data_IF_208661538180
#
_entry.id   IF_208661538180
#
_cell.length_a   1.000
_cell.length_b   1.000
_cell.length_c   1.000
_cell.angle_alpha   90.00
_cell.angle_beta   90.00
_cell.angle_gamma   90.00
#
_symmetry.space_group_name_H-M   'P 1'
#
loop_
_entity.id
_entity.type
_entity.pdbx_description
1 polymer ?
#
# COMPACT_ATOMS: atom_id res chain seq x y z
N UNK A 1 13.90 -9.59 -19.37
CA UNK A 1 13.87 -8.88 -18.47
C UNK A 1 15.20 -7.98 -18.30
N UNK A 2 14.53 -6.46 -18.03
CA UNK A 2 15.68 -5.31 -18.10
C UNK A 2 15.05 -5.19 -16.63
N UNK A 3 16.88 -4.93 -15.69
CA UNK A 3 16.84 -4.70 -14.60
C UNK A 3 17.33 -3.28 -14.14
N UNK A 4 17.09 -2.82 -13.57
CA UNK A 4 18.14 -1.48 -12.99
C UNK A 4 19.36 -1.47 -12.69
N UNK A 5 19.95 -0.43 -12.85
CA UNK A 5 21.42 -0.72 -12.79
C UNK A 5 21.63 0.00 -10.91
N UNK A 6 21.15 0.72 -10.83
CA UNK A 6 20.57 1.20 -9.47
C UNK A 6 19.81 0.72 -8.49
N UNK A 7 18.77 0.74 -8.13
CA UNK A 7 18.10 -0.47 -7.66
C UNK A 7 17.44 -1.61 -8.32
N UNK A 8 16.67 -2.37 -7.85
CA UNK A 8 16.55 -3.99 -8.09
C UNK A 8 15.06 -4.04 -8.75
N UNK A 9 14.29 -2.90 -9.56
CA UNK A 9 13.05 -2.80 -10.28
C UNK A 9 13.56 -3.77 -11.71
N UNK A 10 12.71 -4.07 -12.20
CA UNK A 10 12.35 -4.68 -13.47
C UNK A 10 11.58 -3.98 -14.47
N UNK A 11 11.43 -4.32 -15.74
CA UNK A 11 10.55 -3.92 -16.51
C UNK A 11 9.63 -4.51 -16.90
N UNK A 12 9.27 -5.40 -15.83
CA UNK A 12 7.88 -6.18 -15.75
C UNK A 12 7.30 -5.80 -14.25
N UNK A 13 7.56 -4.78 -13.98
CA UNK A 13 6.34 -4.26 -12.75
C UNK A 13 5.32 -3.35 -13.79
N UNK A 14 4.54 -4.08 -12.98
CA UNK A 14 2.92 -3.67 -13.14
C UNK A 14 2.78 -1.98 -13.56
N UNK A 15 2.92 -1.20 -13.00
CA UNK A 15 3.49 -0.10 -13.62
C UNK A 15 3.92 0.93 -14.86
N UNK A 16 4.64 0.28 -15.34
CA UNK A 16 5.14 0.60 -16.49
C UNK A 16 6.49 1.19 -16.45
N UNK A 17 7.48 0.90 -15.49
CA UNK A 17 8.87 1.68 -15.26
C UNK A 17 9.63 1.95 -16.51
N UNK A 18 10.12 3.24 -16.67
CA UNK A 18 10.91 3.05 -17.98
C UNK A 18 12.32 3.12 -17.33
N UNK A 19 13.28 3.31 -18.32
CA UNK A 19 14.80 3.23 -18.30
C UNK A 19 15.56 4.04 -19.18
N UNK A 20 16.53 4.60 -18.71
CA UNK A 20 17.33 5.85 -19.88
C UNK A 20 18.58 4.98 -20.17
N UNK A 21 18.82 5.56 -20.53
CA UNK A 21 20.52 5.11 -21.43
C UNK A 21 21.88 4.61 -20.46
N UNK A 22 21.68 4.93 -19.26
CA UNK A 22 22.56 4.28 -18.09
C UNK A 22 21.74 3.21 -17.32
N UNK A 23 20.95 2.78 -17.86
CA UNK A 23 19.79 1.30 -17.08
C UNK A 23 19.23 2.14 -15.71
N UNK A 24 18.74 3.53 -15.52
CA UNK A 24 18.27 3.97 -14.40
C UNK A 24 17.10 4.11 -14.54
N UNK A 25 16.23 3.35 -13.82
CA UNK A 25 14.60 3.37 -14.11
C UNK A 25 14.11 4.69 -13.36
N UNK A 26 13.34 5.02 -13.89
CA UNK A 26 12.53 5.99 -13.22
C UNK A 26 11.84 6.33 -12.17
N UNK A 27 11.77 5.17 -11.49
CA UNK A 27 11.45 5.72 -9.54
C UNK A 27 12.56 6.25 -9.19
N UNK A 28 14.13 5.68 -9.83
CA UNK A 28 15.13 6.21 -9.23
C UNK A 28 15.56 7.90 -9.50
N UNK A 29 14.95 8.47 -10.59
CA UNK A 29 15.36 9.36 -11.76
C UNK A 29 14.22 10.19 -10.68
N UNK A 30 13.00 9.78 -10.46
CA UNK A 30 11.86 10.57 -9.52
C UNK A 30 12.09 11.01 -8.14
N UNK A 31 13.09 9.57 -7.67
CA UNK A 31 13.96 9.77 -6.01
C UNK A 31 14.93 10.90 -6.08
N UNK A 32 15.69 11.59 -7.03
CA UNK A 32 16.76 12.26 -7.26
C UNK A 32 16.09 13.67 -6.60
N UNK A 33 14.80 13.40 -7.37
CA UNK A 33 13.91 14.90 -7.25
C UNK A 33 14.00 15.50 -5.64
N UNK A 34 13.67 14.86 -4.90
CA UNK A 34 13.87 15.17 -3.68
C UNK A 34 14.87 15.75 -2.90
N UNK A 35 16.30 15.44 -3.09
CA UNK A 35 17.07 16.35 -3.00
C UNK A 35 17.48 17.44 -3.52
N UNK A 36 16.65 17.73 -4.75
CA UNK A 36 16.98 19.25 -5.36
C UNK A 36 15.51 20.26 -4.73
N UNK A 37 14.62 19.18 -4.02
CA UNK A 37 13.00 20.18 -3.82
C UNK A 37 13.63 20.90 -2.59
N UNK A 38 13.15 21.89 -2.47
CA UNK A 38 13.03 23.24 -1.43
C UNK A 38 11.82 22.71 -0.41
N UNK A 39 11.82 21.33 0.35
CA UNK A 39 10.80 21.32 1.83
C UNK A 39 10.37 22.32 2.10
N UNK A 40 10.65 23.52 2.53
CA UNK A 40 10.52 24.52 3.13
C UNK A 40 9.02 25.03 2.33
N UNK A 41 9.58 25.52 1.19
CA UNK A 41 8.94 25.99 0.13
C UNK A 41 7.65 25.41 0.31
N UNK A 42 8.14 23.93 -0.14
CA UNK A 42 6.30 23.36 -0.35
C UNK A 42 5.65 23.19 0.75
N UNK A 43 6.75 22.81 2.13
CA UNK A 43 5.60 23.29 3.61
C UNK A 43 5.03 24.26 3.32
N UNK A 44 5.15 25.41 2.86
CA UNK A 44 4.68 26.74 3.18
C UNK A 44 3.41 26.42 2.11
N UNK A 45 3.51 26.29 1.33
CA UNK A 45 2.74 25.80 -0.16
C UNK A 45 1.02 24.85 0.63
N UNK A 46 1.60 24.21 1.03
CA UNK A 46 0.90 23.36 2.13
C UNK A 46 -0.30 24.11 2.88
N UNK A 47 0.25 24.53 3.99
CA UNK A 47 0.00 25.47 4.86
C UNK A 47 -0.85 26.30 4.20
N UNK A 48 -0.60 27.01 2.88
CA UNK A 48 -1.71 28.49 2.47
C UNK A 48 -2.91 27.43 1.76
N UNK A 49 -2.51 26.23 0.66
CA UNK A 49 -3.72 25.24 0.39
C UNK A 49 -4.60 25.26 1.73
N UNK A 50 -4.60 24.40 2.63
CA UNK A 50 -5.00 23.88 3.70
C UNK A 50 -5.52 25.09 4.95
N UNK A 51 -5.07 26.11 5.19
CA UNK A 51 -6.32 27.33 5.69
C UNK A 51 -6.60 27.87 4.46
N UNK A 52 -7.37 27.48 3.29
CA UNK A 52 -8.28 27.32 2.86
C UNK A 52 -9.48 27.09 2.71
N UNK A 53 -9.61 25.73 3.65
CA UNK A 53 -10.56 24.91 4.15
C UNK A 53 -10.84 24.47 5.20
N UNK A 54 -10.09 25.76 6.31
CA UNK A 54 -10.78 25.36 7.76
C UNK A 54 -12.50 26.23 7.43
N UNK A 55 -12.85 25.45 8.39
CA UNK A 55 -13.98 25.68 8.90
C UNK A 55 -14.18 26.87 10.14
N UNK A 56 -14.80 27.73 9.23
CA UNK A 56 -15.05 28.92 10.54
C UNK A 56 -15.88 29.00 11.74
N UNK A 57 -17.36 28.62 11.21
CA UNK A 57 -18.45 27.84 11.64
C UNK A 57 -18.01 26.68 12.96
N UNK A 58 -17.00 26.25 12.61
CA UNK A 58 -16.92 25.21 14.04
C UNK A 58 -18.35 24.04 13.72
N UNK A 59 -18.87 23.83 13.13
CA UNK A 59 -19.76 22.87 12.44
C UNK A 59 -19.64 21.42 11.78
N UNK A 60 -18.53 21.78 11.20
CA UNK A 60 -17.96 20.46 10.34
C UNK A 60 -16.21 20.57 10.28
N UNK A 61 -15.74 19.48 9.71
CA UNK A 61 -14.59 19.29 9.90
C UNK A 61 -13.54 19.82 8.82
N UNK A 62 -12.20 20.48 8.87
CA UNK A 62 -11.39 21.11 7.79
C UNK A 62 -10.97 19.93 6.75
N UNK A 63 -10.49 18.41 6.76
CA UNK A 63 -10.60 17.76 6.28
C UNK A 63 -10.62 16.27 6.45
N UNK A 64 -11.39 15.52 5.20
CA UNK A 64 -10.37 14.03 5.37
C UNK A 64 -9.83 13.30 5.42
N UNK A 65 -8.85 12.50 6.70
CA UNK A 65 -7.90 11.52 6.15
C UNK A 65 -8.21 10.63 6.36
N UNK A 66 -7.84 9.33 5.56
CA UNK A 66 -8.13 7.83 5.26
C UNK A 66 -6.82 7.59 6.58
N UNK A 67 -6.99 6.64 7.48
CA UNK A 67 -6.13 5.79 8.21
C UNK A 67 -6.47 4.65 8.37
N UNK A 68 -5.51 3.68 8.78
CA UNK A 68 -5.65 1.90 9.03
C UNK A 68 -5.44 1.91 10.04
N UNK A 69 -4.80 2.78 10.78
CA UNK A 69 -4.20 2.44 12.02
C UNK A 69 -2.14 1.95 11.82
N UNK A 70 -2.18 1.19 10.65
CA UNK A 70 -0.65 1.01 9.90
C UNK A 70 -0.04 1.94 9.01
N UNK A 71 0.92 2.16 8.32
CA UNK A 71 1.41 2.54 7.61
C UNK A 71 1.60 4.04 7.85
N UNK A 72 1.76 4.91 7.36
CA UNK A 72 1.79 6.41 6.98
C UNK A 72 1.10 7.36 8.28
N UNK A 73 -0.39 6.40 8.69
CA UNK A 73 -1.47 7.16 8.74
C UNK A 73 -1.40 7.85 10.76
N UNK A 74 -0.34 7.30 11.02
CA UNK A 74 -0.24 8.05 12.48
C UNK A 74 0.46 9.85 12.02
N UNK A 75 1.31 9.58 10.85
CA UNK A 75 2.61 10.51 11.01
C UNK A 75 1.14 11.69 9.58
N UNK A 76 0.71 10.93 8.91
CA UNK A 76 -0.41 11.53 8.45
C UNK A 76 -1.82 12.59 9.42
N UNK A 77 -2.13 11.86 10.30
CA UNK A 77 -2.71 12.52 11.32
C UNK A 77 -2.32 13.25 12.19
N UNK A 78 -0.77 13.35 12.95
CA UNK A 78 0.29 14.17 13.45
C UNK A 78 0.67 15.31 12.67
N UNK A 79 0.65 15.50 11.30
CA UNK A 79 1.20 16.32 10.09
C UNK A 79 -0.29 17.39 10.31
N UNK A 80 -1.25 16.63 10.12
CA UNK A 80 -2.61 17.26 9.50
C UNK A 80 -3.57 17.98 11.02
N UNK A 81 -3.40 17.37 12.29
CA UNK A 81 -3.69 17.73 13.17
C UNK A 81 -2.55 18.53 14.10
N UNK A 82 -1.85 18.43 14.55
CA UNK A 82 -0.57 18.72 15.35
C UNK A 82 0.73 19.97 14.49
N UNK A 83 0.76 19.44 13.46
CA UNK A 83 1.66 20.57 12.41
C UNK A 83 0.87 21.53 12.00
N UNK A 84 -0.20 21.45 10.90
CA UNK A 84 -0.83 21.89 10.30
C UNK A 84 -1.98 22.82 11.72
N UNK A 85 -2.47 22.18 12.39
CA UNK A 85 -3.82 22.96 13.12
C UNK A 85 -4.88 22.40 12.30
N UNK A 86 -5.28 21.38 11.83
CA UNK A 86 -6.62 21.35 11.31
C UNK A 86 -7.46 20.69 12.10
N UNK A 87 -8.42 20.02 11.86
CA UNK A 87 -9.71 19.58 12.63
C UNK A 87 -9.95 18.42 11.25
N UNK A 88 -9.54 17.30 11.11
CA UNK A 88 -9.52 16.27 10.66
C UNK A 88 -10.89 15.68 10.89
N UNK A 89 -11.98 14.70 9.90
CA UNK A 89 -12.45 13.22 10.33
C UNK A 89 -11.97 12.47 9.61
N UNK A 90 -11.27 11.58 10.51
CA UNK A 90 -10.72 10.04 10.22
C UNK A 90 -12.00 9.13 9.70
N UNK A 91 -11.02 8.69 8.37
CA UNK A 91 -12.15 8.03 7.45
C UNK A 91 -11.64 6.34 7.34
N UNK A 92 -12.30 5.17 8.02
CA UNK A 92 -11.18 3.92 7.67
C UNK A 92 -12.42 3.24 6.97
N UNK A 93 -11.76 2.25 6.59
CA UNK A 93 -12.62 0.91 5.23
C UNK A 93 -11.99 -0.22 6.37
N UNK A 94 -12.92 -1.00 6.56
CA UNK A 94 -12.30 -2.42 7.17
C UNK A 94 -12.33 -3.56 6.37
N UNK A 95 -10.88 -4.15 6.29
CA UNK A 95 -10.28 -4.66 4.98
C UNK A 95 -10.73 -6.25 5.73
N UNK A 96 -10.90 -6.40 6.79
CA UNK A 96 -11.37 -7.61 7.40
C UNK A 96 -10.25 -8.57 7.78
N UNK A 97 -8.95 -8.36 6.95
CA UNK A 97 -8.13 -9.35 7.37
C UNK A 97 -7.36 -8.39 8.53
N UNK A 98 -8.14 -8.10 9.60
CA UNK A 98 -7.24 -7.44 10.48
C UNK A 98 -6.62 -8.35 11.62
N UNK A 99 -5.35 -7.55 12.73
CA UNK A 99 -4.85 -8.36 13.23
C UNK A 99 -4.58 -7.57 14.86
N UNK A 100 -5.04 -7.87 16.02
CA UNK A 100 -4.82 -7.47 17.60
C UNK A 100 -4.24 -6.49 17.31
N UNK A 101 -2.65 -6.48 16.73
CA UNK A 101 -1.86 -5.55 16.79
C UNK A 101 -2.58 -3.94 15.86
N UNK A 102 -3.13 -4.28 14.68
CA UNK A 102 -3.68 -3.17 14.18
C UNK A 102 -4.84 -2.89 14.53
N UNK A 103 -5.70 -3.27 15.14
CA UNK A 103 -7.05 -2.65 16.13
C UNK A 103 -6.20 -2.27 16.94
N UNK A 104 -5.25 -2.77 17.53
CA UNK A 104 -4.86 -1.51 18.71
C UNK A 104 -4.18 -0.16 18.42
N UNK A 105 -3.60 -0.41 17.47
CA UNK A 105 -2.86 0.79 16.73
C UNK A 105 -3.99 2.13 16.19
N UNK A 106 -5.11 1.30 15.79
CA UNK A 106 -6.32 1.98 15.18
C UNK A 106 -6.82 2.90 15.85
N UNK A 107 -6.92 2.01 17.76
CA UNK A 107 -8.01 2.51 18.68
C UNK A 107 -7.06 3.92 19.34
N UNK A 108 -5.83 3.33 19.48
CA UNK A 108 -4.65 4.30 19.97
C UNK A 108 -4.93 5.84 18.96
N UNK A 109 -4.48 5.49 17.96
CA UNK A 109 -4.46 6.33 16.73
C UNK A 109 -5.56 7.32 17.29
N UNK A 110 -6.27 6.56 17.26
CA UNK A 110 -8.00 7.70 17.69
C UNK A 110 -7.84 8.41 18.99
N UNK A 111 -7.47 7.67 20.07
CA UNK A 111 -7.30 8.24 21.52
C UNK A 111 -6.17 9.33 21.44
N UNK A 112 -5.04 9.21 20.38
CA UNK A 112 -3.96 10.14 20.71
C UNK A 112 -4.07 11.11 20.37
N UNK A 113 -4.69 11.19 19.02
CA UNK A 113 -5.27 12.61 18.33
C UNK A 113 -6.32 12.97 18.77
N UNK A 114 -7.60 12.51 19.49
CA UNK A 114 -8.14 12.97 19.51
C UNK A 114 -9.92 13.59 18.97
N UNK A 115 -9.15 12.59 17.60
CA UNK A 115 -10.32 12.78 16.53
C UNK A 115 -11.43 11.86 16.48
N UNK A 116 -12.46 12.46 15.56
CA UNK A 116 -13.55 11.57 15.22
C UNK A 116 -13.14 10.49 14.08
N UNK A 117 -14.06 9.56 14.23
CA UNK A 117 -13.44 8.37 13.05
C UNK A 117 -14.91 7.95 12.22
N UNK A 118 -15.14 7.88 11.22
CA UNK A 118 -15.91 7.02 10.51
C UNK A 118 -15.61 5.55 9.73
N UNK A 119 -16.31 4.44 10.55
CA UNK A 119 -15.65 3.28 9.90
C UNK A 119 -17.20 2.23 8.97
N UNK A 120 -16.16 2.08 8.04
CA UNK A 120 -16.91 0.71 6.96
C UNK A 120 -16.82 -0.07 7.17
N UNK A 121 -18.00 -1.10 7.69
CA UNK A 121 -17.62 -2.72 7.91
C UNK A 121 -18.36 -2.97 6.89
N UNK A 122 -18.27 -3.57 5.78
CA UNK A 122 -19.27 -4.09 4.18
C UNK A 122 -19.09 -5.62 5.06
N UNK A 123 -20.81 -6.01 4.62
CA UNK A 123 -21.25 -7.88 5.26
C UNK A 123 -19.97 -8.42 4.91
N UNK A 124 -18.87 -9.88 5.48
CA UNK A 124 -18.72 -10.55 5.20
C UNK A 124 -18.75 -11.42 4.17
N UNK A 125 -20.10 -11.83 3.61
CA UNK A 125 -20.36 -12.56 2.74
C UNK A 125 -20.14 -12.25 1.29
N UNK A 126 -20.72 -10.38 1.32
CA UNK A 126 -20.56 -9.72 -0.05
C UNK A 126 -19.05 -9.47 -0.06
N UNK A 127 -18.11 -9.50 0.95
CA UNK A 127 -16.51 -9.11 0.83
C UNK A 127 -16.04 -10.62 0.13
N UNK A 128 -16.24 -12.09 0.76
CA UNK A 128 -15.92 -13.36 -0.04
C UNK A 128 -16.06 -13.55 -0.98
N UNK A 129 -17.25 -12.98 -1.43
CA UNK A 129 -17.92 -13.06 -2.67
C UNK A 129 -17.06 -12.14 -4.01
N UNK A 130 -17.04 -11.13 -3.65
CA UNK A 130 -16.01 -9.82 -4.15
C UNK A 130 -14.44 -10.58 -4.10
N UNK A 131 -14.29 -11.26 -2.88
CA UNK A 131 -12.66 -11.62 -3.28
C UNK A 131 -12.80 -13.16 -3.76
N UNK A 132 -13.50 -13.92 -3.84
CA UNK A 132 -13.66 -15.09 -5.05
C UNK A 132 -13.55 -14.71 -6.13
N UNK A 133 -14.98 -13.63 -6.59
CA UNK A 133 -14.61 -12.91 -7.84
C UNK A 133 -13.33 -12.62 -8.57
N UNK A 134 -12.50 -11.38 -7.88
CA UNK A 134 -11.36 -11.04 -7.89
C UNK A 134 -10.30 -11.49 -8.36
N UNK A 135 -10.22 -12.92 -7.33
CA UNK A 135 -8.94 -13.57 -7.14
C UNK A 135 -9.42 -15.00 -8.63
N UNK A 136 -10.47 -15.05 -8.98
CA UNK A 136 -10.51 -15.61 -10.09
C UNK A 136 -10.13 -14.70 -11.49
N UNK A 137 -10.98 -13.46 -11.41
CA UNK A 137 -10.61 -12.57 -12.48
C UNK A 137 -9.23 -11.75 -12.57
N UNK A 138 -8.52 -11.44 -11.67
CA UNK A 138 -7.52 -11.07 -11.76
C UNK A 138 -6.83 -11.14 -10.73
N UNK A 139 -6.87 -12.54 -10.47
CA UNK A 139 -5.51 -12.51 -9.60
C UNK A 139 -5.24 -12.10 -8.46
N UNK A 140 -6.32 -11.36 -7.45
CA UNK A 140 -5.81 -10.59 -6.38
C UNK A 140 -7.14 -10.79 -4.96
N UNK A 141 -6.57 -11.03 -4.28
CA UNK A 141 -7.41 -10.99 -3.09
C UNK A 141 -7.60 -9.84 -2.32
N UNK A 142 -7.16 -8.77 -2.94
CA UNK A 142 -7.07 -7.40 -2.12
C UNK A 142 -7.49 -5.98 -2.71
N UNK A 143 -8.17 -6.67 -3.71
CA UNK A 143 -8.95 -5.25 -4.74
C UNK A 143 -10.18 -4.81 -3.68
N UNK A 144 -10.89 -5.95 -2.69
CA UNK A 144 -12.19 -4.90 -1.96
C UNK A 144 -11.13 -3.89 -1.19
N UNK A 145 -9.61 -4.42 -0.70
CA UNK A 145 -9.20 -3.30 0.16
C UNK A 145 -9.19 -2.46 -0.40
N UNK A 146 -8.39 -2.39 -1.39
CA UNK A 146 -8.00 -1.02 -2.60
C UNK A 146 -9.13 -0.28 -2.69
N UNK A 147 -10.64 -1.08 -3.51
CA UNK A 147 -11.34 -0.14 -3.32
C UNK A 147 -12.19 0.48 -2.58
N UNK A 148 -12.14 0.02 -1.54
CA UNK A 148 -12.89 0.19 -0.62
C UNK A 148 -12.43 1.44 0.34
N UNK A 149 -11.06 1.14 0.65
CA UNK A 149 -10.13 2.22 1.23
C UNK A 149 -9.43 4.07 0.32
N UNK A 150 -9.82 3.54 -0.94
CA UNK A 150 -9.92 4.69 -1.75
C UNK A 150 -11.47 5.23 -2.19
N UNK A 151 -12.37 4.78 -1.96
CA UNK A 151 -13.85 5.10 -2.61
C UNK A 151 -14.54 5.81 -0.90
N UNK A 152 -14.31 5.32 0.25
CA UNK A 152 -14.72 5.49 1.08
C UNK A 152 -14.96 7.02 1.75
N UNK A 153 -13.64 7.31 1.72
CA UNK A 153 -13.24 8.73 1.79
C UNK A 153 -13.97 9.87 1.19
N UNK A 154 -13.89 9.42 -0.22
CA UNK A 154 -14.85 9.90 -1.03
C UNK A 154 -16.25 9.91 -1.09
N UNK A 155 -16.37 9.27 -0.78
CA UNK A 155 -18.18 8.71 -0.52
C UNK A 155 -18.35 9.96 0.85
N UNK A 156 -17.62 9.83 1.93
CA UNK A 156 -17.76 10.69 3.28
C UNK A 156 -17.69 12.16 2.69
N UNK A 157 -16.62 12.34 1.99
CA UNK A 157 -16.37 14.03 1.34
C UNK A 157 -17.34 14.45 0.82
N UNK A 158 -18.21 13.45 -0.23
CA UNK A 158 -19.65 14.58 -0.64
C UNK A 158 -20.70 14.39 0.25
N UNK A 159 -20.79 13.02 1.01
CA UNK A 159 -21.80 13.37 2.19
C UNK A 159 -22.09 14.33 3.04
N UNK A 160 -20.67 14.45 3.55
CA UNK A 160 -20.73 15.42 4.47
C UNK A 160 -20.10 17.02 4.21
N UNK A 161 -19.91 16.96 2.77
CA UNK A 161 -19.90 18.19 2.15
C UNK A 161 -18.33 19.02 2.81
N UNK A 162 -17.22 17.86 3.06
CA UNK A 162 -16.06 18.05 3.26
C UNK A 162 -15.25 18.17 2.00
N UNK A 163 -14.66 19.21 1.36
CA UNK A 163 -14.06 18.99 0.07
C UNK A 163 -12.30 18.84 0.12
N UNK A 164 -11.78 18.57 1.49
CA UNK A 164 -10.25 18.34 1.73
C UNK A 164 -10.10 16.83 1.90
N UNK A 165 -9.42 16.01 1.02
CA UNK A 165 -9.15 15.03 1.63
C UNK A 165 -7.70 14.75 1.36
N UNK A 166 -7.09 14.90 2.18
CA UNK A 166 -5.50 15.09 2.64
C UNK A 166 -5.11 13.17 2.50
N UNK A 167 -4.22 12.49 1.51
CA UNK A 167 -3.65 11.26 1.69
C UNK A 167 -2.73 11.48 1.80
N UNK A 168 -1.36 9.95 1.94
CA UNK A 168 -0.07 9.75 2.34
C UNK A 168 0.45 10.23 1.20
N UNK A 169 1.48 9.31 1.09
CA UNK A 169 2.43 9.13 -0.21
C UNK A 169 1.96 8.50 -1.95
N UNK A 170 1.60 9.42 -2.53
CA UNK A 170 1.15 8.95 -4.15
C UNK A 170 2.49 7.82 -4.49
N UNK A 171 1.91 6.13 -4.66
CA UNK A 171 2.35 5.27 -5.36
C UNK A 171 3.27 5.51 -6.45
N UNK A 172 2.73 6.06 -7.31
CA UNK A 172 3.21 6.39 -8.60
C UNK A 172 4.12 7.16 -8.82
N UNK A 173 4.25 8.42 -7.79
CA UNK A 173 5.63 9.42 -7.45
C UNK A 173 6.69 8.58 -6.72
N UNK A 174 6.53 8.03 -5.88
CA UNK A 174 7.24 7.93 -4.73
C UNK A 174 7.93 6.32 -4.90
N UNK A 175 7.24 5.05 -5.60
CA UNK A 175 7.78 4.15 -5.75
C UNK A 175 8.33 4.01 -7.22
N UNK A 176 7.45 4.13 -8.17
CA UNK A 176 7.94 3.83 -10.22
C UNK A 176 8.23 5.04 -10.62
N UNK A 177 8.07 6.04 -9.81
CA UNK A 177 8.50 7.93 -10.87
C UNK A 177 7.43 7.42 -12.06
N UNK A 178 6.16 6.92 -12.34
CA UNK A 178 5.21 7.51 -13.23
C UNK A 178 5.28 8.73 -13.48
N UNK A 179 5.22 9.87 -12.15
CA UNK A 179 4.88 11.57 -12.08
C UNK A 179 6.19 12.28 -11.58
N UNK A 180 6.30 12.93 -12.02
CA UNK A 180 7.42 13.89 -11.29
C UNK A 180 6.81 14.30 -10.12
N UNK A 181 7.86 15.01 -8.80
CA UNK A 181 7.19 15.49 -8.18
C UNK A 181 7.01 17.07 -8.30
N UNK A 182 7.51 17.28 -9.52
CA UNK A 182 7.19 18.48 -10.00
C UNK A 182 5.56 18.83 -10.37
N UNK A 183 5.28 17.44 -10.61
CA UNK A 183 3.62 17.59 -11.30
C UNK A 183 2.43 17.49 -10.11
N UNK A 184 3.06 17.69 -9.19
CA UNK A 184 1.70 17.96 -7.90
C UNK A 184 0.72 17.17 -7.85
N UNK A 185 0.92 15.91 -8.36
CA UNK A 185 -0.50 15.34 -8.75
C UNK A 185 -1.67 14.71 -7.90
N UNK A 186 -2.66 15.13 -7.66
CA UNK A 186 -3.53 14.74 -7.01
C UNK A 186 -4.37 13.42 -7.17
N UNK A 187 -5.39 13.30 -6.20
CA UNK A 187 -6.39 11.59 -6.65
C UNK A 187 -6.92 12.11 -7.72
N UNK A 188 -7.22 11.34 -8.28
CA UNK A 188 -8.42 11.00 -9.92
C UNK A 188 -8.93 9.55 -9.59
N UNK A 189 -10.15 9.75 -10.33
CA UNK A 189 -10.74 8.53 -10.34
C UNK A 189 -10.11 7.73 -11.43
N UNK A 190 -9.78 8.10 -12.32
CA UNK A 190 -8.63 7.95 -13.37
C UNK A 190 -7.63 6.49 -12.95
N UNK A 191 -6.78 7.46 -12.36
CA UNK A 191 -5.50 6.55 -11.56
C UNK A 191 -6.18 5.71 -10.79
N UNK A 192 -6.85 5.68 -9.73
CA UNK A 192 -7.53 4.46 -9.05
C UNK A 192 -8.05 3.65 -10.05
N UNK A 193 -8.63 3.86 -11.07
CA UNK A 193 -9.41 2.59 -12.35
C UNK A 193 -7.37 1.80 -12.71
N UNK A 194 -7.28 2.65 -13.13
CA UNK A 194 -6.12 2.32 -14.22
C UNK A 194 -5.20 1.27 -13.57
N UNK A 195 -4.71 2.44 -12.05
CA UNK A 195 -3.50 1.10 -11.22
C UNK A 195 -4.07 0.53 -10.01
N UNK A 196 -4.80 1.27 -9.31
CA UNK A 196 -4.92 1.04 -8.22
C UNK A 196 -5.39 -0.52 -8.34
N UNK A 197 -6.98 -0.61 -8.85
CA UNK A 197 -8.28 -1.41 -9.11
C UNK A 197 -7.82 -2.48 -10.31
N UNK A 198 -6.58 -2.37 -10.91
CA UNK A 198 -6.56 -3.10 -12.05
C UNK A 198 -6.93 -3.33 -13.27
N UNK A 199 -7.71 -1.75 -13.64
CA UNK A 199 -8.25 -1.84 -14.39
C UNK A 199 -9.77 -2.02 -13.91
N UNK A 200 -10.44 -2.09 -13.13
CA UNK A 200 -11.67 -2.53 -12.75
C UNK A 200 -12.44 -1.41 -11.74
N UNK A 201 -13.26 -0.81 -12.13
CA UNK A 201 -14.36 -0.45 -11.52
C UNK A 201 -15.60 -1.70 -11.00
N UNK A 202 -16.09 -0.84 -9.67
CA UNK A 202 -17.08 -1.91 -8.63
C UNK A 202 -18.24 -2.44 -9.66
N UNK A 203 -18.59 -1.76 -11.00
CA UNK A 203 -19.80 -1.87 -11.62
C UNK A 203 -18.90 -3.15 -12.89
N UNK A 204 -17.77 -2.74 -13.22
CA UNK A 204 -16.95 -3.67 -14.40
C UNK A 204 -16.95 -5.67 -13.18
N UNK A 205 -17.60 -5.63 -11.70
CA UNK A 205 -17.40 -6.65 -11.44
C UNK A 205 -18.72 -7.46 -11.31
N UNK A 206 -20.34 -6.80 -12.00
CA UNK A 206 -21.36 -7.42 -11.86
C UNK A 206 -21.10 -8.88 -13.04
N UNK A 207 -21.50 -10.03 -12.68
CA UNK A 207 -21.26 -10.62 -13.45
C UNK A 207 -22.20 -12.24 -13.01
N UNK A 208 -22.86 -12.41 -13.84
CA UNK A 208 -23.95 -13.75 -13.83
C UNK A 208 -22.84 -14.89 -13.11
N UNK A 209 -21.80 -15.13 -13.99
CA UNK A 209 -20.47 -15.94 -13.48
C UNK A 209 -20.47 -16.21 -12.08
N UNK A 210 -19.52 -15.57 -11.50
CA UNK A 210 -19.13 -15.38 -10.29
C UNK A 210 -20.94 -14.95 -9.32
N UNK A 211 -21.95 -14.72 -10.06
CA UNK A 211 -22.96 -14.28 -9.23
C UNK A 211 -22.99 -12.79 -8.83
N UNK A 212 -22.44 -12.14 -9.10
CA UNK A 212 -22.30 -10.55 -8.25
C UNK A 212 -23.25 -9.44 -8.47
N UNK A 213 -23.83 -9.08 -7.89
CA UNK A 213 -25.33 -8.40 -8.23
C UNK A 213 -24.68 -6.67 -7.54
N UNK A 214 -25.56 -5.99 -8.29
CA UNK A 214 -25.47 -4.45 -7.98
C UNK A 214 -25.16 -4.06 -6.60
N UNK A 215 -26.33 -5.12 -6.09
CA UNK A 215 -26.41 -4.68 -4.29
C UNK A 215 -24.83 -5.22 -3.52
N UNK A 216 -24.47 -6.06 -4.26
CA UNK A 216 -23.01 -6.65 -3.68
C UNK A 216 -21.87 -5.47 -3.98
N UNK A 217 -21.80 -4.58 -4.77
CA UNK A 217 -20.72 -3.85 -5.34
C UNK A 217 -21.04 -2.25 -5.07
N UNK A 218 -22.65 -1.92 -3.92
CA UNK A 218 -23.18 -0.08 -4.24
C UNK A 218 -21.66 0.41 -3.05
N UNK A 219 -20.97 -0.72 -2.03
CA UNK A 219 -20.27 0.55 -0.79
C UNK A 219 -18.93 0.67 -1.82
N UNK A 220 -18.43 -0.05 -3.16
CA UNK A 220 -17.28 -0.11 -3.42
C UNK A 220 -18.13 1.14 -4.87
N UNK A 221 -19.10 1.43 -4.96
CA UNK A 221 -19.54 2.55 -6.46
C UNK A 221 -18.93 3.75 -6.04
N UNK A 222 -18.47 4.79 -6.48
CA UNK A 222 -17.46 5.85 -6.98
C UNK A 222 -18.78 6.63 -6.86
N UNK A 223 -18.51 8.23 -6.39
CA UNK A 223 -19.18 8.93 -6.12
C UNK A 223 -19.38 9.96 -8.05
N UNK A 224 -20.73 10.20 -8.44
CA UNK A 224 -20.88 10.71 -9.61
C UNK A 224 -19.98 12.13 -9.77
N UNK A 225 -19.79 12.17 -10.76
CA UNK A 225 -18.75 13.16 -11.04
C UNK A 225 -19.21 14.57 -10.83
N UNK A 226 -20.73 14.50 -10.98
CA UNK A 226 -21.78 16.24 -10.85
C UNK A 226 -21.31 16.49 -9.37
N UNK A 227 -21.54 15.56 -8.63
CA UNK A 227 -21.56 15.06 -7.25
C UNK A 227 -20.32 16.26 -6.14
N UNK A 228 -18.96 14.82 -6.91
CA UNK A 228 -18.03 15.43 -6.67
C UNK A 228 -17.56 16.96 -7.03
N UNK A 229 -18.09 17.32 -8.20
CA UNK A 229 -17.69 18.76 -8.45
C UNK A 229 -18.47 20.03 -7.78
N UNK A 230 -19.78 19.31 -6.92
CA UNK A 230 -20.61 20.56 -6.67
C UNK A 230 -20.41 20.91 -5.28
N UNK A 231 -19.60 19.97 -4.69
CA UNK A 231 -18.73 20.26 -3.44
C UNK A 231 -17.10 20.60 -3.37
N UNK A 232 -17.01 20.35 -4.95
CA UNK A 232 -15.69 21.05 -4.96
C UNK A 232 -14.49 19.79 -4.40
N UNK A 233 -14.45 18.52 -4.14
CA UNK A 233 -13.77 17.52 -3.19
C UNK A 233 -12.51 17.01 -4.15
N UNK A 234 -11.07 17.78 -3.78
CA UNK A 234 -10.15 17.82 -3.60
C UNK A 234 -9.33 16.29 -2.71
N UNK A 235 -8.85 15.85 -3.47
CA UNK A 235 -7.70 14.96 -2.71
C UNK A 235 -5.77 15.09 -3.27
N UNK A 236 -5.44 15.82 -2.37
CA UNK A 236 -4.32 15.79 -2.56
C UNK A 236 -2.99 14.83 -1.00
N UNK A 237 -1.71 15.34 -1.67
CA UNK A 237 -0.73 13.96 -1.14
C UNK A 237 0.35 14.42 -0.29
N UNK A 238 0.50 14.10 1.18
CA UNK A 238 1.62 15.30 1.49
C UNK A 238 2.92 15.04 1.10
N UNK A 239 2.93 13.69 0.09
CA UNK A 239 4.40 13.47 -0.78
C UNK A 239 4.76 14.64 -1.78
N UNK A 240 3.76 15.36 -1.60
CA UNK A 240 3.85 16.59 -2.85
C UNK A 240 4.46 17.52 -1.98
N UNK A 241 4.51 17.71 -0.79
CA UNK A 241 4.98 18.65 0.31
C UNK A 241 5.60 18.59 1.06
N UNK A 242 5.98 17.46 1.47
CA UNK A 242 6.67 16.85 2.53
C UNK A 242 7.32 15.85 2.24
N UNK A 243 9.22 15.92 2.29
CA UNK A 243 10.07 14.88 2.22
C UNK A 243 9.74 13.47 2.81
N UNK A 244 9.51 12.51 1.87
CA UNK A 244 8.57 10.97 2.31
C UNK A 244 10.12 10.22 2.54
N UNK A 245 9.94 9.90 3.74
CA UNK A 245 10.77 8.59 4.14
C UNK A 245 10.02 7.81 5.16
N UNK A 246 9.19 6.75 5.27
CA UNK A 246 8.67 5.84 5.84
C UNK A 246 9.07 5.32 7.16
N UNK A 247 10.45 5.11 7.00
CA UNK A 247 11.42 4.80 8.32
C UNK A 247 11.35 5.68 9.24
N UNK A 248 11.97 6.99 8.84
CA UNK A 248 12.04 7.77 9.68
C UNK A 248 11.03 8.40 10.41
N UNK A 249 9.34 8.44 9.67
CA UNK A 249 8.38 8.58 10.00
C UNK A 249 7.50 8.25 10.70
N UNK A 250 8.19 6.54 10.56
CA UNK A 250 7.12 5.43 11.77
C UNK A 250 8.34 5.50 12.60
N UNK A 251 9.27 5.49 12.95
CA UNK A 251 10.26 5.61 14.35
C UNK A 251 10.17 6.88 15.22
N UNK A 252 9.60 8.01 14.26
CA UNK A 252 9.16 8.99 14.68
C UNK A 252 7.57 8.88 15.63
N UNK A 253 6.80 8.34 15.12
CA UNK A 253 5.47 7.82 15.21
C UNK A 253 5.56 6.48 17.01
N UNK A 254 6.51 6.37 16.44
CA UNK A 254 7.16 4.89 18.03
C UNK A 254 7.00 5.60 18.62
N UNK A 255 8.22 6.52 18.57
CA UNK A 255 8.64 7.29 19.83
C UNK A 255 7.74 8.30 20.59
N UNK A 256 6.56 8.85 19.72
CA UNK A 256 6.10 9.91 20.41
C UNK A 256 4.06 9.24 20.87
N UNK A 257 3.63 8.22 19.82
CA UNK A 257 2.54 7.45 20.21
C UNK A 257 2.48 6.28 20.72
N UNK A 258 3.83 5.73 20.85
CA UNK A 258 3.67 3.92 21.15
C UNK A 258 3.12 3.05 20.18
N UNK A 259 3.10 3.54 18.66
CA UNK A 259 2.80 2.19 17.88
C UNK A 259 3.68 1.49 17.88
N UNK A 260 3.00 0.38 17.42
CA UNK A 260 3.24 -0.76 17.39
C UNK A 260 3.66 -1.72 16.38
N UNK A 261 4.93 -1.99 15.94
CA UNK A 261 5.68 -2.99 15.07
C UNK A 261 5.66 -3.93 15.19
N UNK A 262 5.63 -4.80 14.05
CA UNK A 262 5.59 -6.61 14.01
C UNK A 262 6.78 -6.88 13.13
N UNK A 263 7.16 -8.14 13.44
CA UNK A 263 7.62 -9.27 12.70
C UNK A 263 7.26 -9.09 11.16
N UNK A 264 7.12 -8.79 9.55
CA UNK A 264 6.62 -9.56 8.64
C UNK A 264 7.06 -10.69 7.83
N UNK A 265 6.04 -12.16 7.20
CA UNK A 265 6.71 -12.77 6.56
C UNK A 265 7.88 -12.48 5.62
N UNK A 266 7.15 -12.12 4.95
CA UNK A 266 8.14 -11.35 3.22
C UNK A 266 8.97 -10.29 3.20
N UNK A 267 9.21 -9.51 4.21
CA UNK A 267 9.91 -8.78 4.19
C UNK A 267 10.64 -8.38 5.75
N UNK A 268 11.93 -7.51 5.65
CA UNK A 268 12.40 -6.88 6.69
C UNK A 268 11.67 -5.42 7.33
N UNK A 269 11.04 -5.37 6.62
CA UNK A 269 10.28 -3.69 7.45
C UNK A 269 8.87 -4.30 8.36
N UNK A 270 9.57 -4.08 9.36
CA UNK A 270 8.75 -4.17 10.27
C UNK A 270 7.09 -3.03 10.64
N UNK A 271 7.30 -2.58 9.83
CA UNK A 271 6.43 -1.29 10.20
C UNK A 271 4.83 -1.31 9.50
N UNK A 272 5.36 -0.89 8.11
CA UNK A 272 3.92 -0.78 7.03
C UNK A 272 2.70 -1.66 7.41
N UNK A 273 2.61 -2.94 7.26
CA UNK A 273 1.42 -3.82 7.23
C UNK A 273 1.01 -4.92 8.20
N UNK A 274 1.78 -4.12 9.47
CA UNK A 274 1.09 -4.83 10.97
C UNK A 274 -0.70 -4.72 11.05
N UNK A 275 -1.54 -4.09 10.25
CA UNK A 275 -2.70 -4.17 10.66
C UNK A 275 -2.94 -5.69 9.66
N UNK A 276 -2.13 -6.19 8.95
CA UNK A 276 -2.90 -7.25 7.92
C UNK A 276 -2.46 -8.52 7.89
N UNK A 277 -2.91 -9.65 8.12
CA UNK A 277 -2.00 -10.64 7.95
C UNK A 277 -2.04 -11.31 6.78
N UNK A 278 -2.43 -10.76 5.71
CA UNK A 278 -2.40 -11.16 4.22
C UNK A 278 -1.79 -9.92 3.62
N UNK A 279 -1.08 -8.84 3.81
CA UNK A 279 -0.88 -7.65 2.90
C UNK A 279 0.70 -8.39 2.60
N UNK A 280 1.37 -8.39 3.71
CA UNK A 280 2.96 -8.42 3.22
C UNK A 280 3.35 -10.18 3.48
N UNK A 281 2.00 -11.26 3.33
CA UNK A 281 2.11 -12.56 3.07
C UNK A 281 1.27 -13.60 2.01
N UNK A 282 -0.21 -13.79 2.37
CA UNK A 282 -0.63 -14.41 0.90
C UNK A 282 -0.70 -13.48 -0.52
N UNK A 283 -0.99 -11.80 -0.03
CA UNK A 283 -1.33 -11.47 -1.34
C UNK A 283 0.19 -10.69 -1.79
N UNK A 284 1.35 -10.71 -0.93
CA UNK A 284 2.24 -10.39 -1.48
C UNK A 284 2.93 -11.59 -2.35
N UNK A 285 2.27 -13.09 -2.16
CA UNK A 285 2.58 -14.14 -2.76
C UNK A 285 2.24 -13.99 -3.90
N UNK A 286 1.38 -13.84 -3.90
CA UNK A 286 0.21 -13.83 -5.25
C UNK A 286 0.50 -12.89 -5.91
N UNK A 287 1.36 -11.58 -5.96
CA UNK A 287 1.90 -10.87 -6.30
C UNK A 287 3.19 -11.21 -6.66
N UNK A 288 4.23 -12.24 -6.48
CA UNK A 288 5.50 -12.46 -6.79
C UNK A 288 4.96 -13.77 -7.74
N UNK A 289 4.07 -14.20 -7.84
CA UNK A 289 3.83 -15.01 -8.73
C UNK A 289 3.40 -14.43 -9.85
N UNK A 290 3.06 -13.51 -10.08
CA UNK A 290 2.39 -12.52 -11.63
C UNK A 290 3.21 -11.75 -11.86
N UNK A 291 4.25 -11.17 -10.72
CA UNK A 291 5.01 -9.63 -11.59
C UNK A 291 6.44 -10.37 -11.05
N UNK A 292 6.57 -11.37 -10.64
CA UNK A 292 8.19 -11.92 -10.62
C UNK A 292 9.09 -11.33 -9.30
N UNK A 293 8.12 -9.89 -8.33
CA UNK A 293 8.54 -9.49 -7.23
C UNK A 293 7.70 -9.16 -6.44
N UNK A 294 8.17 -9.74 -5.31
CA UNK A 294 7.76 -9.14 -3.65
C UNK A 294 7.65 -8.04 -3.18
N UNK A 295 7.12 -7.60 -1.80
CA UNK A 295 7.08 -6.91 -1.12
C UNK A 295 8.56 -6.32 -0.91
N UNK A 296 9.11 -7.11 -0.77
CA UNK A 296 10.50 -6.86 -0.19
C UNK A 296 11.21 -6.63 -1.29
N UNK A 297 11.23 -6.72 -2.09
CA UNK A 297 11.88 -5.73 -3.70
C UNK A 297 11.49 -4.25 -3.48
N UNK A 298 10.13 -4.07 -3.27
CA UNK A 298 9.88 -2.54 -3.14
C UNK A 298 10.47 -2.03 -1.97
N UNK A 299 10.38 -2.80 -0.73
CA UNK A 299 11.46 -1.77 0.23
C UNK A 299 12.61 -2.17 0.19
N UNK A 300 13.56 -3.36 -0.12
CA UNK A 300 14.79 -2.86 -0.58
C UNK A 300 15.44 -1.08 -1.70
N UNK A 301 14.23 -1.04 -2.96
CA UNK A 301 14.55 -0.28 -3.45
C UNK A 301 14.30 0.87 -3.10
N UNK A 302 13.07 1.29 -1.94
CA UNK A 302 13.32 2.31 -1.34
C UNK A 302 14.19 2.80 -0.60
N UNK A 303 15.00 1.54 0.18
CA UNK A 303 16.32 1.93 1.17
C UNK A 303 17.73 1.90 0.20
N UNK A 304 17.53 1.74 -0.99
CA UNK A 304 18.55 1.75 -1.84
C UNK A 304 18.66 3.36 -2.13
N UNK A 305 17.69 3.65 -2.30
CA UNK A 305 17.17 5.25 -3.05
C UNK A 305 17.62 6.28 -1.71
N UNK A 306 17.13 5.42 -0.91
CA UNK A 306 17.23 6.39 0.82
C UNK A 306 18.85 6.27 1.29
N UNK A 307 19.65 5.42 0.40
CA UNK A 307 20.92 5.07 0.68
C UNK A 307 21.20 4.67 1.82
N UNK A 308 20.19 3.57 2.58
CA UNK A 308 20.83 3.31 3.69
C UNK A 308 20.93 1.57 3.26
N UNK A 309 20.50 1.65 2.34
CA UNK A 309 21.18 -0.27 1.85
C UNK A 309 22.04 0.33 0.45
N UNK A 310 23.34 -1.04 0.18
CA UNK A 310 23.86 -0.73 -0.90
C UNK A 310 23.00 -2.40 -2.10
N UNK A 311 23.17 -2.21 -3.63
CA UNK A 311 22.22 -2.95 -3.71
C UNK A 311 22.77 -4.56 -3.78
N UNK A 312 24.04 -4.60 -3.36
CA UNK A 312 24.04 -6.21 -3.18
C UNK A 312 23.76 -6.66 -1.47
N UNK A 313 23.65 -5.60 -0.53
CA UNK A 313 22.85 -6.15 0.50
C UNK A 313 21.44 -5.90 0.03
N UNK A 314 21.03 -5.55 -0.90
CA UNK A 314 19.65 -5.28 -1.57
C UNK A 314 19.10 -6.88 -1.95
N UNK A 315 19.98 -7.18 -3.23
CA UNK A 315 19.89 -8.59 -3.70
C UNK A 315 19.79 -9.61 -2.20
N UNK A 316 20.55 -9.49 -1.51
CA UNK A 316 20.80 -10.76 0.10
C UNK A 316 19.44 -10.88 0.08
N UNK A 317 18.79 -9.38 0.63
CA UNK A 317 17.57 -9.46 1.23
C UNK A 317 16.56 -10.08 0.43
N UNK A 318 16.61 -9.86 -0.81
CA UNK A 318 15.27 -10.29 -2.04
C UNK A 318 15.47 -11.60 -1.90
N UNK A 319 16.62 -12.42 -1.81
CA UNK A 319 17.16 -13.77 -1.75
C UNK A 319 16.67 -14.18 -0.90
N UNK A 320 16.36 -13.97 0.54
CA UNK A 320 15.98 -14.14 1.98
C UNK A 320 14.75 -14.55 1.74
N UNK A 321 13.67 -13.64 1.68
CA UNK A 321 12.31 -13.28 1.56
C UNK A 321 11.44 -13.59 1.01
N UNK A 322 11.98 -13.21 -0.79
CA UNK A 322 11.12 -13.80 -1.82
C UNK A 322 10.56 -14.77 -1.81
N UNK A 323 11.06 -16.01 -1.51
CA UNK A 323 10.65 -17.72 -1.54
C UNK A 323 10.01 -18.14 0.09
N UNK A 324 10.20 -16.72 0.76
CA UNK A 324 9.42 -17.88 2.12
C UNK A 324 7.60 -17.81 1.56
N UNK A 325 7.37 -19.19 1.95
CA UNK A 325 5.81 -19.45 2.33
C UNK A 325 5.34 -18.46 3.09
N UNK A 326 3.94 -18.38 2.49
CA UNK A 326 3.18 -17.51 3.24
C UNK A 326 2.09 -18.09 4.26
N UNK A 327 3.02 -17.63 5.72
CA UNK A 327 2.01 -18.81 6.80
C UNK A 327 0.54 -18.16 7.01
N UNK A 328 0.12 -17.42 6.32
CA UNK A 328 -1.54 -17.08 6.85
C UNK A 328 -2.27 -17.70 5.52
N UNK A 329 -1.74 -18.85 4.97
CA UNK A 329 -2.53 -19.01 3.86
C UNK A 329 -4.09 -19.97 4.15
N UNK A 330 -3.61 -20.98 5.24
CA UNK A 330 -4.46 -21.66 5.84
C UNK A 330 -5.81 -20.67 6.46
N UNK A 331 -5.30 -19.94 7.37
CA UNK A 331 -6.48 -18.74 7.95
C UNK A 331 -7.19 -18.14 6.94
N UNK A 332 -6.80 -17.44 5.35
CA UNK A 332 -7.35 -16.80 4.34
C UNK A 332 -8.03 -18.17 3.98
N UNK A 333 -7.57 -19.69 3.52
CA UNK A 333 -8.62 -20.24 3.25
C UNK A 333 -9.99 -20.89 3.91
N UNK A 334 -9.59 -20.67 5.03
CA UNK A 334 -10.67 -20.84 5.98
C UNK A 334 -11.54 -20.18 6.20
N UNK A 335 -10.98 -18.93 6.02
CA UNK A 335 -12.02 -17.62 5.64
C UNK A 335 -12.73 -17.38 4.35
N UNK A 336 -12.34 -17.80 3.42
CA UNK A 336 -12.56 -17.85 2.17
C UNK A 336 -13.86 -18.83 1.84
N UNK A 337 -13.61 -19.57 2.38
CA UNK A 337 -13.93 -21.01 2.14
C UNK A 337 -13.39 -21.72 0.94
N UNK A 338 -12.53 -21.84 0.62
CA UNK A 338 -11.41 -22.60 -0.33
C UNK A 338 -10.47 -23.78 -0.21
N UNK A 339 -10.32 -24.67 -1.06
CA UNK A 339 -9.56 -25.59 -0.73
C UNK A 339 -7.89 -24.72 -0.85
N UNK A 340 -6.99 -25.11 -0.96
CA UNK A 340 -5.67 -25.02 -1.13
C UNK A 340 -5.25 -25.33 -2.81
N UNK A 341 -5.77 -26.86 -2.91
CA UNK A 341 -6.14 -27.15 -4.15
C UNK A 341 -6.62 -26.17 -5.68
N UNK A 342 -7.53 -26.08 -5.27
CA UNK A 342 -8.30 -25.00 -5.86
C UNK A 342 -8.21 -23.36 -5.74
N UNK A 343 -7.21 -22.95 -4.85
CA UNK A 343 -6.42 -21.76 -5.06
C UNK A 343 -5.63 -21.96 -5.48
N UNK A 344 -4.18 -22.70 -5.38
CA UNK A 344 -3.31 -23.40 -6.76
C UNK A 344 -3.87 -23.55 -7.96
N UNK A 345 -5.06 -24.23 -8.54
CA UNK A 345 -5.32 -23.90 -9.62
C UNK A 345 -5.22 -22.48 -9.79
N UNK A 346 -6.12 -21.98 -9.43
CA UNK A 346 -6.64 -20.01 -10.05
C UNK A 346 -5.31 -19.74 -10.32
N UNK A 347 -4.25 -19.84 -8.81
CA UNK A 347 -2.51 -18.95 -9.11
C UNK A 347 -2.03 -19.73 -10.17
N UNK A 348 -2.39 -20.71 -10.50
CA UNK A 348 -1.18 -21.10 -11.72
C UNK A 348 -1.73 -20.58 -13.26
N UNK A 349 -2.99 -20.30 -13.29
CA UNK A 349 -3.37 -19.48 -14.55
C UNK A 349 -3.25 -18.03 -14.59
N UNK A 350 -2.99 -16.78 -13.44
CA UNK A 350 -2.24 -15.80 -13.65
C UNK A 350 -0.94 -16.13 -13.36
N UNK A 351 -0.29 -17.19 -13.10
CA UNK A 351 1.56 -17.09 -13.41
C UNK A 351 1.43 -16.29 -14.84
N UNK A 352 2.57 -15.56 -14.50
CA UNK A 352 3.18 -14.52 -15.79
C UNK A 352 3.94 -15.94 -16.95
N UNK A 353 3.86 -15.72 -18.34
CA UNK A 353 4.51 -17.22 -18.84
C UNK A 353 5.76 -16.41 -19.18
N UNK A 354 6.27 -14.82 -18.85
CA UNK A 354 7.79 -14.64 -19.17
C UNK A 354 8.47 -14.79 -18.18
N UNK A 355 7.80 -15.21 -16.78
CA UNK A 355 8.78 -15.13 -15.68
C UNK A 355 8.84 -17.13 -15.26
N UNK A 356 7.57 -17.56 -15.59
CA UNK A 356 7.42 -18.96 -15.01
C UNK A 356 7.30 -20.01 -16.49
N UNK A 357 7.95 -20.91 -15.76
CA UNK A 357 7.63 -22.10 -16.83
C UNK A 357 7.41 -23.43 -16.11
N UNK A 358 6.97 -24.43 -16.82
CA UNK A 358 6.82 -25.84 -15.97
C UNK A 358 8.07 -26.67 -16.99
N UNK A 359 8.37 -27.65 -15.79
CA UNK A 359 9.20 -27.96 -16.39
C UNK A 359 8.78 -29.95 -16.45
N UNK A 360 10.11 -30.39 -17.24
CA UNK A 360 9.50 -32.21 -17.21
C UNK A 360 8.46 -32.64 -15.89
N UNK A 361 8.73 -32.61 -15.04
CA UNK A 361 7.94 -32.78 -13.73
C UNK A 361 6.86 -32.33 -13.17
N UNK A 362 6.33 -31.35 -14.30
CA UNK A 362 5.12 -30.29 -13.86
C UNK A 362 5.27 -29.00 -12.88
N UNK A 363 6.65 -29.14 -12.52
CA UNK A 363 6.70 -28.40 -11.66
C UNK A 363 6.97 -27.03 -11.61
N UNK A 364 6.74 -25.57 -11.64
CA UNK A 364 6.76 -24.28 -11.67
C UNK A 364 8.36 -23.38 -11.39
N UNK A 365 9.17 -23.46 -12.53
CA UNK A 365 10.20 -22.98 -12.06
C UNK A 365 10.58 -21.53 -13.01
N UNK A 366 11.33 -20.51 -12.15
CA UNK A 366 11.65 -19.08 -12.43
C UNK A 366 12.89 -19.80 -13.78
N UNK A 367 12.40 -19.03 -15.12
CA UNK A 367 13.14 -18.61 -16.24
C UNK A 367 14.38 -17.87 -16.04
N UNK A 368 14.65 -17.28 -15.28
CA UNK A 368 15.79 -16.82 -14.81
C UNK A 368 15.71 -16.76 -13.37
N UNK A 369 16.32 -17.82 -12.29
CA UNK A 369 16.69 -17.89 -10.95
C UNK A 369 17.16 -17.03 -10.66
N UNK A 370 18.33 -16.01 -11.46
CA UNK A 370 18.85 -14.68 -10.82
C UNK A 370 19.09 -13.61 -11.50
N UNK A 371 17.65 -13.39 -10.94
CA UNK A 371 17.27 -11.82 -12.37
C UNK A 371 18.81 -10.63 -12.07
N UNK A 372 19.29 -10.88 -11.41
CA UNK A 372 20.06 -9.58 -10.79
C UNK A 372 21.59 -9.95 -11.47
N UNK A 373 21.54 -11.16 -11.71
CA UNK A 373 23.40 -11.31 -12.41
C UNK A 373 23.05 -11.67 -14.05
N UNK A 374 23.29 -10.93 -15.54
CA UNK A 374 22.93 -11.11 -16.08
C UNK A 374 24.38 -10.81 -17.51
N UNK A 375 24.64 -11.31 -18.07
CA UNK A 375 25.75 -11.09 -19.04
C UNK A 375 25.51 -9.84 -19.62
N UNK A 376 24.33 -9.36 -20.15
CA UNK A 376 23.78 -7.92 -20.35
C UNK A 376 24.38 -6.63 -19.25
N UNK A 377 24.23 -7.07 -18.60
CA UNK A 377 24.28 -6.06 -16.98
C UNK A 377 26.39 -5.87 -17.01
N UNK A 378 26.36 -4.58 -17.68
CA UNK A 378 27.78 -4.40 -17.26
C UNK A 378 28.02 -3.69 -15.89
N UNK A 379 29.03 -4.65 -15.37
CA UNK A 379 30.05 -4.07 -13.90
C UNK A 379 29.91 -2.57 -13.52
N UNK A 380 30.92 -1.92 -15.04
CA UNK A 380 30.72 -0.63 -15.26
C UNK A 380 29.98 0.03 -15.22
N UNK A 381 28.50 0.14 -16.23
CA UNK A 381 27.46 0.78 -15.71
C UNK A 381 26.85 0.95 -14.29
N UNK A 382 27.15 0.14 -13.67
CA UNK A 382 26.44 -0.48 -12.52
C UNK A 382 27.09 0.33 -11.24
N UNK A 383 28.72 0.69 -11.53
CA UNK A 383 29.42 1.58 -10.24
C UNK A 383 28.98 2.74 -11.12
N UNK A 384 28.80 3.30 -11.74
CA UNK A 384 28.76 4.60 -12.36
C UNK A 384 27.30 5.03 -11.64
N UNK A 385 26.39 4.43 -11.70
CA UNK A 385 24.74 4.66 -10.95
C UNK A 385 24.57 4.40 -9.83
N UNK A 386 25.68 3.51 -9.09
CA UNK A 386 25.41 2.81 -7.78
C UNK A 386 25.45 4.38 -6.85
N UNK A 387 24.32 4.02 -5.86
CA UNK A 387 24.55 5.38 -4.57
C UNK A 387 25.24 4.52 -3.49
N UNK A 388 26.35 6.07 -2.88
CA UNK A 388 27.31 5.32 -2.17
C UNK A 388 26.28 5.47 -0.31
N UNK A 389 26.41 4.48 -0.11
CA UNK A 389 26.13 3.99 1.87
C UNK A 389 26.20 5.49 2.40
N UNK A 390 25.31 6.82 3.25
CA UNK A 390 25.22 7.19 4.04
C UNK A 390 24.75 7.02 5.81
N UNK A 391 24.18 5.63 5.64
CA UNK A 391 23.67 5.16 7.05
C UNK A 391 24.23 3.93 6.97
N UNK A 392 25.19 3.57 8.09
CA UNK A 392 25.61 2.11 8.24
C UNK A 392 24.69 0.84 8.69
N UNK A 393 23.85 1.51 8.94
CA UNK A 393 22.71 -0.35 8.97
C UNK A 393 21.45 0.13 8.73
N UNK A 394 20.54 -0.70 8.18
CA UNK A 394 19.09 -0.24 7.80
C UNK A 394 18.66 -1.31 8.30
N UNK A 395 18.16 -1.07 9.79
CA UNK A 395 17.33 -1.80 11.20
C UNK A 395 16.16 -1.08 11.24
N UNK A 396 14.81 -1.98 11.52
CA UNK A 396 13.73 -1.67 11.92
C UNK A 396 13.34 -1.89 13.34
N UNK A 397 13.26 -1.35 13.98
CA UNK A 397 12.71 -1.67 15.65
C UNK A 397 11.31 -2.12 15.58
N UNK A 398 11.39 -3.61 16.53
CA UNK A 398 10.23 -4.15 17.07
C UNK A 398 9.83 -3.56 18.65
N UNK A 399 8.89 -3.26 18.36
CA UNK A 399 8.17 -2.82 19.85
C UNK A 399 7.88 -4.00 20.28
N UNK A 400 7.69 -3.34 21.86
CA UNK A 400 7.11 -4.09 22.71
C UNK A 400 5.76 -4.59 22.42
N UNK A 401 5.30 -5.90 22.56
CA UNK A 401 4.02 -6.52 22.43
C UNK A 401 3.18 -6.48 23.33
N UNK A 402 1.97 -4.98 23.19
CA UNK A 402 1.00 -4.90 25.20
C UNK A 402 0.45 -6.27 25.35
N UNK A 403 0.06 -7.37 24.03
CA UNK A 403 -0.49 -8.43 24.67
C UNK A 403 0.59 -9.88 24.30
N UNK A 404 1.30 -10.05 25.20
CA UNK A 404 2.61 -11.62 24.76
C UNK A 404 1.66 -12.59 24.05
N UNK A 405 0.88 -12.69 25.26
CA UNK A 405 -0.09 -13.75 25.50
C UNK A 405 -1.20 -13.82 24.69
N UNK A 406 -1.57 -13.18 23.81
CA UNK A 406 -2.21 -13.20 22.66
C UNK A 406 -1.84 -13.60 21.48
N UNK A 407 -2.80 -14.92 21.56
CA UNK A 407 -2.82 -15.68 19.91
C UNK A 407 -3.55 -15.23 18.88
N UNK A 408 -3.33 -14.67 18.04
CA UNK A 408 -4.24 -14.68 16.55
C UNK A 408 -4.25 -15.43 15.31
N UNK A 409 -5.27 -15.83 15.63
CA UNK A 409 -5.82 -17.38 15.15
C UNK A 409 -6.80 -17.37 14.40
N UNK A 410 -7.69 -15.84 14.60
CA UNK A 410 -8.73 -15.68 13.52
C UNK A 410 -8.92 -13.88 12.90
N UNK A 411 -9.16 -13.76 12.08
CA UNK A 411 -9.48 -12.80 11.71
C UNK A 411 -10.38 -11.64 12.32
N UNK A 412 -10.41 -10.48 13.66
CA UNK A 412 -11.28 -9.89 14.19
C UNK A 412 -12.06 -8.89 13.47
N UNK A 413 -12.97 -9.28 13.02
CA UNK A 413 -13.79 -8.28 12.24
C UNK A 413 -14.19 -6.87 12.80
N UNK A 414 -15.02 -6.62 13.72
CA UNK A 414 -15.23 -5.35 14.28
C UNK A 414 -15.18 -5.42 15.97
N UNK A 415 -13.96 -5.08 16.64
CA UNK A 415 -13.71 -5.22 17.97
C UNK A 415 -13.64 -6.43 18.55
N UNK A 416 -13.26 -6.90 19.77
CA UNK A 416 -13.81 -7.76 20.71
C UNK A 416 -14.82 -7.82 21.03
N UNK A 417 -16.31 -7.92 19.95
CA UNK A 417 -17.46 -8.19 20.24
C UNK A 417 -17.89 -9.55 20.16
N UNK A 418 -18.57 -10.18 20.45
CA UNK A 418 -19.01 -11.88 20.26
C UNK A 418 -19.63 -11.86 19.08
N UNK A 419 -19.00 -12.32 18.22
CA UNK A 419 -20.00 -12.68 16.76
C UNK A 419 -19.92 -14.55 16.98
N UNK A 420 -21.52 -14.65 17.90
CA UNK A 420 -21.94 -15.56 18.02
C UNK A 420 -21.83 -16.91 16.54
N UNK A 421 -21.51 -17.36 16.51
CA UNK A 421 -20.94 -18.66 15.51
C UNK A 421 -21.72 -19.06 14.24
#
# INVERSE_FOLDING_TARGET
>A
MKICNRCLYSDLHPLNITFDEEGVCSGCRVHEEKDTINWKSRFEKLKVITDAYRNQSGNNYDCIVPVSGARDSYFIVHTVKNVLGLNPLLVTYNKQYNTDRGIRNLANLRVQFNCDIMTLTVNPDTVKKITRATLRKLGSIYWHCIAGQTVYPVQVAVKFKIPLIIWGAHQGIDQVGMYSHFDEVEMTRKYRKEHDLMGYEAEDLVDDFDSIEEADIVQYAYPHDKEIERIGVRGIYLNNYIRWDSKAQHEKMIGLYCYESAEQTRTFDTYNDVDCFNYSDVHDYIKFLKHGYGKITDHVCREIRLRRLSREEGIVLIKKYAKESPKQLKLFLDWIGMTETGFNFILDQHRNPKIWFRNDNWEWELKNPDPFFSESLSERLIDKVKLERVEDRCEFRISKNKRPDYKDDHYILIGKGWPGN
#
